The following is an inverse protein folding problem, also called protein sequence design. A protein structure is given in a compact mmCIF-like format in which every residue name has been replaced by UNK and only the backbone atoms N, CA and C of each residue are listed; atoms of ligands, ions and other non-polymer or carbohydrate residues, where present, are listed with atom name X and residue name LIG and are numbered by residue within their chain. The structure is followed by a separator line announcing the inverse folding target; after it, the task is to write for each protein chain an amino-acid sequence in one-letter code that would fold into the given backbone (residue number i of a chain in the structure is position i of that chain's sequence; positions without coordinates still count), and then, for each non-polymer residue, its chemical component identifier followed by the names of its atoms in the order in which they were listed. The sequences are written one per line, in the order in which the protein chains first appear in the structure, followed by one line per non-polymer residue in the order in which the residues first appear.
data_IF_534166327197
#
_entry.id   IF_534166327197
#
_cell.length_a   1.000
_cell.length_b   1.000
_cell.length_c   1.000
_cell.angle_alpha   90.00
_cell.angle_beta   90.00
_cell.angle_gamma   90.00
#
_symmetry.space_group_name_H-M   'P 1'
#
loop_
_entity.id
_entity.type
_entity.pdbx_description
1 polymer ?
#
# COMPACT_ATOMS: atom_id res chain seq x y z
N UNK A 1 0.55 4.04 14.44
CA UNK A 1 0.56 2.76 13.94
C UNK A 1 1.79 3.16 13.33
N UNK A 2 3.02 2.39 13.37
CA UNK A 2 4.01 2.53 12.50
C UNK A 2 4.33 1.38 11.13
N UNK A 3 4.95 2.34 10.16
CA UNK A 3 5.15 1.64 8.78
C UNK A 3 5.37 0.39 8.69
N UNK A 4 5.86 -0.31 8.98
CA UNK A 4 5.49 -1.97 8.79
C UNK A 4 4.41 -2.60 8.92
N UNK A 5 3.47 -2.19 9.86
CA UNK A 5 1.75 -2.10 10.06
C UNK A 5 1.29 -1.66 9.26
N UNK A 6 1.17 -0.85 9.47
CA UNK A 6 0.40 0.29 7.95
C UNK A 6 0.72 -0.63 6.53
N UNK A 7 1.86 -1.23 6.05
CA UNK A 7 1.80 -1.88 4.98
C UNK A 7 1.08 -3.26 5.05
N UNK A 8 1.98 -3.65 6.24
CA UNK A 8 1.49 -5.16 6.23
C UNK A 8 -0.34 -5.46 5.98
N UNK A 9 -0.91 -4.72 6.70
CA UNK A 9 -3.08 -4.22 6.75
C UNK A 9 -3.00 -3.96 5.21
N UNK A 10 -2.13 -2.88 4.35
CA UNK A 10 -2.48 -2.39 2.77
C UNK A 10 -1.70 -3.54 2.54
N UNK A 11 -1.23 -4.46 2.74
CA UNK A 11 -1.07 -5.65 1.76
C UNK A 11 -2.13 -6.67 1.29
N UNK A 12 -2.15 -6.74 3.01
CA UNK A 12 -3.49 -7.95 2.66
C UNK A 12 -4.98 -7.56 2.44
N UNK A 13 -5.08 -5.92 2.48
CA UNK A 13 -6.35 -5.76 2.05
C UNK A 13 -6.17 -5.70 0.26
N UNK A 14 -5.02 -5.42 -0.19
CA UNK A 14 -4.89 -5.87 -1.73
C UNK A 14 -4.60 -7.31 -1.73
N UNK A 15 -4.47 -8.05 -1.31
CA UNK A 15 -4.12 -9.45 -1.49
C UNK A 15 -5.63 -9.90 -1.65
N UNK A 16 -7.07 -9.84 -0.44
CA UNK A 16 -8.08 -9.77 -0.61
C UNK A 16 -8.76 -9.42 -1.35
N UNK A 17 -9.22 -8.43 -1.38
CA UNK A 17 -9.58 -7.61 -2.67
C UNK A 17 -9.06 -7.73 -4.10
N UNK A 18 -8.15 -8.33 -4.37
CA UNK A 18 -7.29 -8.87 -6.01
C UNK A 18 -7.95 -10.17 -6.27
N UNK A 19 -7.77 -11.39 -5.24
CA UNK A 19 -8.61 -12.31 -5.32
C UNK A 19 -10.08 -12.25 -5.33
N UNK A 20 -10.62 -11.34 -4.71
CA UNK A 20 -11.91 -11.38 -4.98
C UNK A 20 -12.45 -10.99 -5.94
N UNK A 21 -11.79 -9.57 -6.54
CA UNK A 21 -11.75 -9.20 -7.56
C UNK A 21 -12.11 -9.84 -8.97
N UNK A 22 -11.04 -11.14 -8.53
CA UNK A 22 -10.19 -12.20 -9.67
C UNK A 22 -12.02 -13.12 -9.71
N UNK A 23 -12.71 -13.21 -8.66
CA UNK A 23 -13.45 -14.18 -8.59
C UNK A 23 -14.75 -13.76 -9.34
N UNK A 24 -14.79 -12.50 -8.97
CA UNK A 24 -16.13 -11.53 -9.63
C UNK A 24 -16.14 -11.37 -11.27
N UNK A 25 -15.05 -11.31 -11.58
CA UNK A 25 -14.58 -10.28 -12.92
C UNK A 25 -14.34 -11.64 -13.82
N UNK A 26 -13.68 -12.54 -13.55
CA UNK A 26 -12.61 -13.69 -13.94
C UNK A 26 -11.60 -13.13 -15.12
N UNK A 27 -11.29 -11.71 -14.13
CA UNK A 27 -10.15 -11.17 -15.35
C UNK A 27 -8.94 -11.41 -14.47
N UNK A 28 -7.77 -12.25 -15.17
CA UNK A 28 -6.44 -12.22 -14.66
C UNK A 28 -5.97 -10.72 -13.94
N UNK A 29 -6.31 -9.75 -14.97
CA UNK A 29 -5.69 -8.15 -14.57
C UNK A 29 -5.88 -7.60 -12.81
N UNK A 30 -7.01 -8.47 -12.11
CA UNK A 30 -6.81 -8.10 -11.11
C UNK A 30 -6.09 -8.79 -9.91
N UNK A 31 -5.44 -9.89 -10.28
CA UNK A 31 -4.22 -10.33 -9.47
C UNK A 31 -2.99 -9.68 -9.44
N UNK A 32 -2.85 -8.73 -10.28
CA UNK A 32 -1.64 -7.64 -9.94
C UNK A 32 -1.72 -7.02 -8.58
N UNK A 33 -3.27 -6.60 -8.61
CA UNK A 33 -3.39 -6.13 -7.05
C UNK A 33 -2.82 -7.17 -5.95
N UNK A 34 -3.25 -8.22 -6.27
CA UNK A 34 -2.72 -9.12 -5.54
C UNK A 34 -0.83 -9.42 -5.49
N UNK A 35 -0.18 -9.99 -6.31
CA UNK A 35 0.94 -9.30 -6.32
C UNK A 35 1.81 -8.59 -5.51
N UNK A 36 0.87 -7.67 -5.66
CA UNK A 36 2.01 -6.02 -5.75
C UNK A 36 1.35 -5.88 -4.19
N UNK A 37 0.14 -6.90 -3.60
CA UNK A 37 0.51 -6.42 -1.79
C UNK A 37 1.21 -7.78 -1.77
N UNK A 38 1.62 -9.12 -2.14
CA UNK A 38 2.59 -10.06 -1.91
C UNK A 38 3.92 -9.55 -1.44
N UNK A 39 4.16 -8.53 -2.56
CA UNK A 39 5.61 -7.83 -2.92
C UNK A 39 5.93 -6.66 -1.71
N UNK A 40 4.79 -5.65 -1.30
CA UNK A 40 4.54 -5.01 -0.03
C UNK A 40 4.48 -5.69 1.36
N UNK A 41 3.91 -6.79 1.65
CA UNK A 41 4.16 -7.82 2.56
C UNK A 41 5.38 -8.46 2.82
N UNK A 42 6.04 -9.00 1.68
CA UNK A 42 7.55 -9.23 1.81
C UNK A 42 8.59 -8.05 2.46
N UNK A 43 8.03 -6.99 1.84
CA UNK A 43 9.19 -5.53 1.92
C UNK A 43 8.35 -5.20 3.79
N UNK A 44 7.93 -5.21 4.22
CA UNK A 44 6.91 -5.00 5.41
C UNK A 44 7.88 -6.01 6.82
N UNK A 45 8.43 -6.86 6.53
CA UNK A 45 9.37 -7.74 7.28
C UNK A 45 11.06 -6.60 7.60
N UNK A 46 11.55 -6.64 6.52
CA UNK A 46 13.01 -5.48 6.94
C UNK A 46 12.73 -3.93 7.22
N UNK A 47 10.97 -3.44 6.43
CA UNK A 47 11.30 -2.10 7.39
C UNK A 47 10.51 -2.60 9.03
N UNK A 48 10.19 -3.75 9.48
CA UNK A 48 10.02 -3.89 10.64
C UNK A 48 11.36 -3.77 11.62
N UNK A 49 12.68 -4.43 10.97
CA UNK A 49 13.90 -4.22 11.69
C UNK A 49 14.69 -2.56 11.22
N UNK A 50 14.10 -1.63 11.28
CA UNK A 50 14.17 -0.18 11.06
C UNK A 50 15.25 -0.08 9.63
N UNK A 51 14.93 -1.33 8.47
CA UNK A 51 15.25 -0.78 7.64
C UNK A 51 15.18 0.99 6.62
N UNK A 52 15.63 1.76 7.02
CA UNK A 52 15.35 2.80 6.47
C UNK A 52 14.95 2.69 4.66
N UNK A 53 15.65 1.98 4.12
CA UNK A 53 15.87 1.90 2.69
C UNK A 53 14.46 1.10 2.18
N UNK A 54 14.22 0.35 2.80
CA UNK A 54 13.37 -0.79 2.69
C UNK A 54 11.66 0.24 2.96
N UNK A 55 11.70 0.99 4.11
CA UNK A 55 10.64 1.79 4.19
C UNK A 55 10.29 2.87 2.89
N UNK A 56 11.29 3.33 2.49
CA UNK A 56 11.35 4.52 1.22
C UNK A 56 10.67 3.68 -0.10
N UNK A 57 11.34 2.53 -0.64
CA UNK A 57 11.07 1.86 -1.45
C UNK A 57 9.12 1.05 -1.20
N UNK A 58 9.24 0.62 0.10
CA UNK A 58 7.69 0.25 0.03
C UNK A 58 6.78 1.51 0.15
N UNK A 59 7.17 2.42 0.43
CA UNK A 59 5.98 3.60 -0.03
C UNK A 59 6.20 4.09 -0.94
N UNK A 60 7.20 4.34 -1.86
CA UNK A 60 7.64 4.55 -3.38
C UNK A 60 6.32 3.80 -4.08
N UNK A 61 6.74 2.32 -3.82
CA UNK A 61 6.13 1.23 -4.47
C UNK A 61 4.17 1.55 -4.15
N UNK A 62 3.81 1.71 -2.90
CA UNK A 62 2.39 2.42 -2.53
C UNK A 62 1.93 3.66 -3.45
N UNK A 63 3.11 4.24 -3.37
CA UNK A 63 2.42 5.50 -4.21
C UNK A 63 2.08 4.93 -5.84
N UNK A 64 2.81 4.63 -6.45
CA UNK A 64 2.92 3.90 -7.98
C UNK A 64 1.33 3.20 -8.12
N UNK A 65 1.32 2.80 -6.88
CA UNK A 65 0.14 1.29 -7.12
C UNK A 65 -0.51 2.54 -6.76
N UNK A 66 -1.29 3.35 -5.89
CA UNK A 66 -1.86 4.37 -5.79
C UNK A 66 -2.58 5.32 -7.15
N UNK A 67 -1.73 5.51 -7.67
CA UNK A 67 -1.96 6.27 -9.04
C UNK A 67 -2.85 5.01 -10.26
N UNK A 68 -1.99 4.38 -10.10
CA UNK A 68 -2.32 3.19 -11.34
C UNK A 68 -3.55 2.60 -10.92
N UNK A 69 -3.99 2.30 -9.73
CA UNK A 69 -5.41 1.58 -9.53
C UNK A 69 -6.84 3.23 -9.37
N UNK A 70 -6.10 4.48 -9.07
CA UNK A 70 -7.24 5.91 -9.40
C UNK A 70 -7.50 5.75 -11.22
N UNK A 71 -6.19 5.42 -11.78
CA UNK A 71 -6.19 5.84 -13.05
C UNK A 71 -7.39 4.57 -14.05
N UNK A 72 -6.81 3.29 -13.69
CA UNK A 72 -7.52 2.21 -14.23
C UNK A 72 -8.96 2.22 -13.70
N UNK A 73 -9.00 2.23 -12.37
CA UNK A 73 -10.49 2.54 -11.54
C UNK A 73 -11.62 3.21 -12.57
N UNK A 74 -10.77 4.15 -12.30
CA UNK A 74 -11.55 5.47 -13.01
C UNK A 74 -12.15 4.97 -14.70
N UNK A 75 -11.14 4.61 -15.72
CA UNK A 75 -10.63 4.17 -17.10
C UNK A 75 -12.18 3.18 -17.27
N UNK A 76 -11.93 1.93 -16.47
CA UNK A 76 -12.79 1.25 -16.51
C UNK A 76 -14.00 0.94 -15.68
N UNK A 77 -14.16 2.30 -14.83
CA UNK A 77 -15.29 2.69 -14.44
C UNK A 77 -15.83 1.36 -13.27
N UNK A 78 -14.34 0.98 -12.84
CA UNK A 78 -14.77 0.08 -12.01
C UNK A 78 -14.40 -0.41 -10.08
N UNK A 79 -15.53 -0.27 -9.59
CA UNK A 79 -15.50 0.32 -8.29
C UNK A 79 -14.84 -0.36 -6.71
N UNK A 80 -14.63 -2.25 -7.68
CA UNK A 80 -13.48 -2.79 -6.49
C UNK A 80 -12.15 -2.26 -6.61
N UNK A 81 -12.01 -1.88 -7.69
CA UNK A 81 -10.34 -0.70 -8.18
C UNK A 81 -10.15 0.57 -7.38
N UNK A 82 -11.55 0.92 -7.71
CA UNK A 82 -11.70 2.23 -6.79
C UNK A 82 -11.31 2.22 -5.60
N UNK A 83 -12.45 1.23 -4.84
CA UNK A 83 -12.23 0.81 -3.18
C UNK A 83 -10.90 0.67 -3.04
N UNK A 84 -9.75 -0.19 -3.61
CA UNK A 84 -8.43 -0.26 -3.62
C UNK A 84 -7.63 0.69 -3.40
N UNK A 85 -8.07 1.74 -4.63
CA UNK A 85 -7.74 2.78 -4.32
C UNK A 85 -7.68 3.82 -3.29
N UNK A 86 -8.31 3.69 -2.39
CA UNK A 86 -8.88 4.51 -1.46
C UNK A 86 -8.27 3.47 -0.28
N UNK A 87 -8.25 2.86 0.19
CA UNK A 87 -7.39 1.84 0.57
C UNK A 87 -5.70 2.12 0.77
N UNK A 88 -5.01 1.76 -0.65
CA UNK A 88 -3.90 2.35 -0.73
C UNK A 88 -3.89 4.16 -0.59
N UNK A 89 -4.38 4.84 -0.87
CA UNK A 89 -4.21 6.34 -0.43
C UNK A 89 -4.62 6.05 1.09
N UNK A 90 -5.21 5.79 1.72
CA UNK A 90 -5.23 5.93 3.41
C UNK A 90 -3.76 5.06 4.10
N UNK A 91 -3.50 4.18 3.24
CA UNK A 91 -2.43 3.72 3.94
C UNK A 91 -0.64 4.66 3.49
N UNK A 92 -0.94 5.51 2.43
CA UNK A 92 -0.12 6.52 2.16
C UNK A 92 -0.18 7.69 2.81
N UNK A 93 -1.27 8.36 3.35
CA UNK A 93 -1.22 9.19 4.53
C UNK A 93 -0.63 8.70 5.50
N UNK A 94 -0.86 7.55 6.02
CA UNK A 94 -0.27 6.99 7.36
C UNK A 94 1.12 7.20 7.32
N UNK A 95 2.02 6.57 5.97
CA UNK A 95 3.00 6.45 5.97
C UNK A 95 4.09 8.16 6.10
N UNK A 96 2.92 9.43 5.47
CA UNK A 96 3.41 10.74 5.87
C UNK A 96 3.57 11.19 6.76
N UNK A 97 2.17 10.60 7.44
CA UNK A 97 2.17 11.13 8.99
C UNK A 97 3.37 10.35 10.06
N UNK A 98 3.61 8.88 9.92
CA UNK A 98 4.94 8.59 10.85
C UNK A 98 6.25 9.37 10.53
N UNK A 99 6.18 9.47 9.31
CA UNK A 99 7.54 10.17 8.83
C UNK A 99 7.83 11.51 9.70
N UNK A 100 6.68 11.89 8.98
CA UNK A 100 6.50 13.50 10.31
C UNK A 100 6.67 13.46 11.91
N UNK A 101 5.94 12.12 12.36
CA UNK A 101 6.37 12.24 14.03
C UNK A 101 7.52 11.91 14.36
N UNK A 102 8.37 10.93 13.05
CA UNK A 102 9.44 10.46 13.14
C UNK A 102 10.36 11.74 13.09
N UNK A 103 10.33 12.62 12.12
CA UNK A 103 11.08 13.85 11.82
C UNK A 103 10.94 15.01 13.53
N UNK A 104 9.53 14.87 13.91
CA UNK A 104 9.54 16.01 14.98
C UNK A 104 10.41 15.45 16.07
N UNK A 105 10.20 13.85 16.44
CA UNK A 105 10.68 13.07 17.40
C UNK A 105 12.19 13.49 17.51
N UNK A 106 12.99 13.45 15.92
CA UNK A 106 14.31 13.80 16.23
C UNK A 106 14.80 15.47 16.63
N UNK A 107 13.73 16.30 16.24
CA UNK A 107 14.11 17.56 16.52
C UNK A 107 13.93 17.63 18.35
N UNK A 108 12.83 17.34 19.00
CA UNK A 108 12.68 17.18 19.98
C UNK A 108 13.63 16.80 21.12
N UNK A 109 14.59 15.81 20.62
CA UNK A 109 15.31 15.21 21.48
C UNK A 109 16.94 15.87 20.91
N UNK A 110 16.85 16.92 20.62
CA UNK A 110 17.88 17.84 20.30
C UNK A 110 17.91 19.13 21.61
#
# INVERSE_FOLDING_TARGET
MGIAKVMAVNAAVLIVLGIYGYFVSGSPTSLIATAIGVVLFLISFPVKNDNKTAAHIGVGLTLVTAIMFIVIGLKRSNLIILVMAIFTILALIFYVMDFMKRKKEREGAK
#
